data_IF_102039016205
#
_entry.id   IF_102039016205
#
_cell.length_a   1.000
_cell.length_b   1.000
_cell.length_c   1.000
_cell.angle_alpha   90.00
_cell.angle_beta   90.00
_cell.angle_gamma   90.00
#
_symmetry.space_group_name_H-M   'P 1'
#
loop_
_entity.id
_entity.type
_entity.pdbx_description
1 polymer ?
#
# COMPACT_ATOMS: atom_id res chain seq x y z
N UNK A 1 4.03 1.86 9.93
CA UNK A 1 2.96 2.28 10.02
C UNK A 1 2.41 3.45 11.16
N UNK A 2 1.39 3.69 10.82
CA UNK A 2 1.18 4.96 11.91
C UNK A 2 -0.72 5.19 12.31
N UNK A 3 -0.70 5.72 13.44
CA UNK A 3 -1.95 5.84 13.42
C UNK A 3 -2.71 7.11 12.12
N UNK A 4 -2.05 7.79 11.63
CA UNK A 4 -2.81 8.74 10.59
C UNK A 4 -3.21 7.68 9.44
N UNK A 5 -1.95 6.96 8.94
CA UNK A 5 -2.23 6.17 7.94
C UNK A 5 -3.82 5.60 7.95
N UNK A 6 -3.65 5.00 8.78
CA UNK A 6 -4.83 3.91 9.24
C UNK A 6 -6.07 4.35 9.72
N UNK A 7 -6.19 5.89 10.03
CA UNK A 7 -7.26 6.46 10.36
C UNK A 7 -8.30 7.15 8.77
N UNK A 8 -7.14 7.46 7.80
CA UNK A 8 -7.19 7.33 6.52
C UNK A 8 -8.16 6.66 6.02
N UNK A 9 -7.91 5.25 6.10
CA UNK A 9 -8.44 4.37 5.69
C UNK A 9 -9.66 3.91 6.26
N UNK A 10 -9.71 4.08 7.84
CA UNK A 10 -10.87 4.08 8.55
C UNK A 10 -12.05 5.25 8.19
N UNK A 11 -11.53 5.97 8.00
CA UNK A 11 -12.35 7.59 7.44
C UNK A 11 -12.67 6.80 5.93
N UNK A 12 -12.02 6.28 4.89
CA UNK A 12 -12.40 5.38 3.89
C UNK A 12 -13.56 5.06 3.45
N UNK A 13 -13.25 4.02 4.48
CA UNK A 13 -14.13 2.96 4.51
C UNK A 13 -15.79 3.52 4.91
N UNK A 14 -15.72 4.39 5.83
CA UNK A 14 -16.90 4.53 5.93
C UNK A 14 -18.11 5.60 5.02
N UNK A 15 -17.41 5.86 3.82
CA UNK A 15 -17.79 6.30 2.94
C UNK A 15 -18.31 4.84 1.72
N UNK A 16 -16.56 4.07 1.48
CA UNK A 16 -16.62 3.19 0.47
C UNK A 16 -16.60 1.76 1.58
N UNK A 17 -17.37 1.07 1.59
CA UNK A 17 -17.51 -0.03 3.01
C UNK A 17 -16.43 -1.10 1.92
N UNK A 18 -15.61 -1.82 2.82
CA UNK A 18 -15.02 -2.71 2.35
C UNK A 18 -15.60 -4.12 2.79
N UNK A 19 -16.97 -4.05 3.06
CA UNK A 19 -17.62 -5.17 3.55
C UNK A 19 -19.02 -4.97 3.22
N UNK A 20 -19.57 -6.32 2.16
CA UNK A 20 -20.71 -5.62 0.99
C UNK A 20 -21.67 -6.14 2.16
N UNK A 21 -21.64 -6.44 3.66
CA UNK A 21 -22.98 -6.48 4.18
C UNK A 21 -23.03 -5.14 5.27
N UNK A 22 -22.23 -4.29 4.61
CA UNK A 22 -22.00 -2.92 5.77
C UNK A 22 -22.59 -1.68 4.78
N UNK A 23 -23.44 -1.29 5.15
CA UNK A 23 -24.07 0.19 4.69
C UNK A 23 -23.06 0.99 3.99
N UNK A 24 -23.25 2.12 3.32
CA UNK A 24 -22.17 3.02 3.42
C UNK A 24 -22.86 3.88 4.47
N UNK A 25 -21.83 4.49 5.32
CA UNK A 25 -22.63 5.56 6.48
C UNK A 25 -22.98 7.03 5.61
N UNK A 26 -22.05 7.02 4.60
CA UNK A 26 -22.83 8.34 3.97
C UNK A 26 -21.91 8.43 2.40
N UNK A 27 -22.83 10.06 2.12
CA UNK A 27 -22.68 9.93 0.89
C UNK A 27 -20.67 10.45 0.35
N UNK A 28 -20.37 9.53 -0.31
CA UNK A 28 -18.79 9.88 -0.98
C UNK A 28 -18.53 11.22 -1.66
N UNK A 29 -19.42 12.19 -1.73
CA UNK A 29 -19.25 13.14 -2.27
C UNK A 29 -19.28 14.27 -1.39
N UNK A 30 -19.42 13.91 0.24
CA UNK A 30 -19.21 14.64 1.13
C UNK A 30 -17.49 14.61 1.84
N UNK A 31 -16.44 13.52 1.48
CA UNK A 31 -15.25 12.93 1.97
C UNK A 31 -14.44 13.75 1.19
N UNK A 32 -14.88 15.09 1.68
CA UNK A 32 -13.69 16.19 1.17
C UNK A 32 -13.11 16.51 -0.29
N UNK A 33 -11.88 16.47 -0.73
CA UNK A 33 -11.22 16.58 -2.06
C UNK A 33 -11.58 15.15 -2.69
N UNK A 34 -12.16 14.82 -2.54
CA UNK A 34 -12.46 12.80 -3.30
C UNK A 34 -13.54 13.68 -4.12
N UNK A 35 -14.05 14.39 -4.03
CA UNK A 35 -14.89 14.82 -5.16
C UNK A 35 -14.01 15.54 -6.16
N UNK A 36 -13.01 16.08 -6.08
CA UNK A 36 -11.94 16.50 -7.64
C UNK A 36 -11.63 15.64 -8.11
N UNK A 37 -11.53 14.40 -7.59
CA UNK A 37 -10.67 13.35 -7.86
C UNK A 37 -12.32 12.14 -8.82
N UNK A 38 -13.61 12.76 -8.50
CA UNK A 38 -14.32 12.05 -9.01
C UNK A 38 -14.72 11.57 -10.14
N UNK A 39 -14.01 12.96 -10.98
CA UNK A 39 -13.64 12.88 -12.63
C UNK A 39 -12.63 12.38 -13.07
N UNK A 40 -12.39 12.10 -14.35
CA UNK A 40 -11.20 11.69 -15.28
C UNK A 40 -10.32 13.20 -15.31
N UNK A 41 -10.51 14.25 -15.15
CA UNK A 41 -10.20 15.29 -15.02
C UNK A 41 -10.02 16.23 -16.63
N UNK A 42 -11.17 15.42 -17.63
CA UNK A 42 -11.58 15.72 -18.70
C UNK A 42 -13.01 15.98 -19.11
N UNK A 43 -13.78 15.59 -17.86
CA UNK A 43 -15.69 15.47 -18.28
C UNK A 43 -15.95 16.75 -17.38
N UNK A 44 -16.49 18.04 -17.18
CA UNK A 44 -17.33 18.71 -16.55
C UNK A 44 -18.64 17.39 -15.88
N UNK A 45 -18.66 16.49 -14.70
CA UNK A 45 -19.95 16.37 -14.34
C UNK A 45 -20.06 15.79 -12.64
N UNK A 46 -20.70 15.56 -12.12
CA UNK A 46 -20.31 14.75 -11.06
C UNK A 46 -19.84 13.29 -11.30
N UNK A 47 -19.00 13.28 -11.07
CA UNK A 47 -18.05 12.09 -11.23
C UNK A 47 -18.43 11.12 -9.93
N UNK A 48 -17.73 9.94 -9.58
CA UNK A 48 -17.53 8.65 -8.56
C UNK A 48 -19.40 8.30 -8.93
N UNK A 49 -19.72 7.80 -10.21
CA UNK A 49 -20.94 7.21 -10.41
C UNK A 49 -21.30 5.67 -9.84
N UNK A 50 -20.53 5.21 -10.47
CA UNK A 50 -20.49 3.54 -10.37
C UNK A 50 -19.27 3.20 -9.32
N UNK A 51 -19.27 2.25 -8.42
CA UNK A 51 -18.88 1.81 -7.40
C UNK A 51 -17.04 1.64 -7.91
N UNK A 52 -16.60 1.38 -9.43
CA UNK A 52 -15.33 1.53 -9.61
C UNK A 52 -14.91 3.11 -9.83
N UNK A 53 -15.63 3.64 -10.35
CA UNK A 53 -15.14 5.36 -10.21
C UNK A 53 -15.30 6.17 -8.91
N UNK A 54 -16.03 5.50 -7.59
CA UNK A 54 -15.85 5.46 -6.10
C UNK A 54 -14.06 5.34 -5.86
N UNK A 55 -14.06 3.74 -6.08
CA UNK A 55 -12.88 3.30 -6.01
C UNK A 55 -11.71 4.14 -6.69
N UNK A 56 -11.81 4.79 -7.84
CA UNK A 56 -10.59 5.28 -8.27
C UNK A 56 -11.05 6.87 -7.64
N UNK A 57 -11.71 7.14 -7.24
CA UNK A 57 -11.61 8.45 -6.24
C UNK A 57 -11.03 8.38 -5.20
N UNK A 58 -11.28 7.19 -4.18
CA UNK A 58 -10.52 6.95 -2.85
C UNK A 58 -9.41 6.88 -2.82
N UNK A 59 -8.51 5.76 -3.92
CA UNK A 59 -7.06 5.41 -4.62
C UNK A 59 -6.37 7.12 -4.14
N UNK A 60 -7.25 8.00 -5.38
CA UNK A 60 -6.71 9.04 -5.12
C UNK A 60 -6.41 9.72 -4.18
N UNK A 61 -7.28 10.09 -3.51
CA UNK A 61 -7.80 10.26 -2.14
C UNK A 61 -6.61 9.86 -0.89
N UNK A 62 -6.68 8.36 -1.02
CA UNK A 62 -5.48 7.92 -0.21
C UNK A 62 -4.40 8.40 -0.58
N UNK A 63 -3.77 8.65 -1.98
CA UNK A 63 -2.25 8.92 -2.16
C UNK A 63 -2.46 10.91 -2.01
N UNK A 64 -3.56 11.61 -1.73
CA UNK A 64 -3.69 13.19 -1.47
C UNK A 64 -3.36 13.16 0.00
N UNK A 65 -4.11 12.15 0.47
CA UNK A 65 -4.21 12.38 2.33
C UNK A 65 -2.78 12.20 3.00
N UNK A 66 -1.79 10.64 2.66
CA UNK A 66 -1.11 10.28 3.09
C UNK A 66 0.14 10.66 2.38
N UNK A 67 0.49 11.27 1.02
CA UNK A 67 1.57 11.50 0.59
C UNK A 67 1.65 12.73 0.60
N UNK A 68 0.86 13.20 -0.49
CA UNK A 68 0.94 15.08 -0.79
C UNK A 68 0.84 15.65 0.60
N UNK A 69 0.12 15.94 1.79
CA UNK A 69 -0.11 16.51 2.33
C UNK A 69 1.08 16.60 2.98
N UNK A 70 1.57 15.50 3.39
CA UNK A 70 2.61 15.07 3.80
C UNK A 70 4.14 15.40 3.89
N UNK A 71 3.99 15.42 2.42
CA UNK A 71 5.46 15.49 1.19
C UNK A 71 6.99 15.71 1.87
N UNK A 72 6.48 16.82 2.39
CA UNK A 72 7.82 17.58 3.07
C UNK A 72 8.50 16.94 4.04
N UNK A 73 7.62 16.02 4.57
CA UNK A 73 8.21 15.45 5.54
C UNK A 73 8.31 13.80 5.72
N UNK A 74 7.98 13.23 4.66
CA UNK A 74 7.77 12.14 4.21
C UNK A 74 9.32 11.52 3.58
N UNK A 75 9.64 10.15 4.45
CA UNK A 75 10.72 9.73 4.14
C UNK A 75 10.27 8.69 2.92
N UNK A 76 11.43 8.00 2.40
CA UNK A 76 11.71 7.52 1.13
C UNK A 76 10.90 5.67 1.95
N UNK A 77 11.21 5.40 2.85
CA UNK A 77 10.80 4.21 3.33
C UNK A 77 9.32 4.52 4.39
N UNK A 78 9.04 5.55 4.32
CA UNK A 78 7.22 5.69 4.97
C UNK A 78 6.77 6.03 3.52
N UNK A 79 7.36 6.46 2.31
CA UNK A 79 6.25 6.27 1.04
C UNK A 79 6.03 4.89 0.27
N UNK A 80 7.43 4.11 0.22
CA UNK A 80 7.31 2.80 0.21
C UNK A 80 6.47 2.22 0.50
N UNK A 81 6.23 2.17 2.10
CA UNK A 81 5.15 1.43 2.35
C UNK A 81 3.99 1.84 2.36
N UNK A 82 3.52 3.13 2.55
CA UNK A 82 1.81 3.46 2.22
C UNK A 82 1.75 3.38 0.50
N UNK A 83 2.78 3.29 -0.26
CA UNK A 83 2.52 2.50 -1.53
C UNK A 83 2.21 1.17 -1.59
N UNK A 84 2.52 0.37 -1.06
CA UNK A 84 2.31 -1.05 -0.60
C UNK A 84 0.76 -1.16 0.03
N UNK A 85 0.19 -0.92 0.63
CA UNK A 85 -0.82 -0.65 1.50
C UNK A 85 -2.08 -0.01 0.84
N UNK A 86 -1.68 1.12 0.04
CA UNK A 86 -2.92 1.62 -1.25
C UNK A 86 -2.82 0.53 -2.36
N UNK A 87 -2.24 0.05 -2.63
CA UNK A 87 -2.35 -0.90 -3.69
C UNK A 87 -2.67 -2.17 -3.62
N UNK A 88 -2.52 -2.50 -1.90
CA UNK A 88 -3.34 -3.88 -1.51
C UNK A 88 -4.54 -3.55 -1.62
N UNK A 89 -4.84 -1.89 -0.85
CA UNK A 89 -6.68 -2.49 -0.66
C UNK A 89 -7.63 -1.47 -1.91
N UNK A 90 -6.27 -0.96 -3.09
CA UNK A 90 -7.26 -0.58 -4.49
C UNK A 90 -7.38 -2.56 -4.98
N UNK A 91 -6.37 -3.46 -5.44
CA UNK A 91 -6.78 -4.77 -5.27
C UNK A 91 -7.80 -5.36 -4.89
N UNK A 92 -8.03 -5.12 -3.82
CA UNK A 92 -8.86 -5.72 -2.54
C UNK A 92 -10.31 -5.23 -3.47
N UNK A 93 -10.54 -4.13 -2.97
CA UNK A 93 -11.76 -3.54 -3.33
C UNK A 93 -12.08 -3.77 -4.96
N UNK A 94 -11.37 -3.39 -5.77
CA UNK A 94 -11.32 -3.68 -7.39
C UNK A 94 -12.39 -5.27 -7.68
N UNK A 95 -11.02 -6.31 -6.74
CA UNK A 95 -12.10 -7.72 -6.38
C UNK A 95 -13.38 -7.82 -5.84
N UNK A 96 -13.27 -6.85 -5.00
CA UNK A 96 -14.59 -6.91 -3.92
C UNK A 96 -16.01 -6.16 -4.71
N UNK A 97 -15.95 -5.05 -5.92
CA UNK A 97 -16.27 -4.83 -6.40
C UNK A 97 -16.56 -5.45 -8.17
N UNK A 98 -16.29 -6.51 -8.66
CA UNK A 98 -16.19 -6.95 -9.97
C UNK A 98 -17.87 -6.57 -10.74
N UNK A 99 -17.65 -5.66 -11.73
CA UNK A 99 -18.37 -5.40 -12.82
C UNK A 99 -18.65 -6.42 -13.75
N UNK A 100 -17.67 -7.30 -13.98
CA UNK A 100 -17.79 -8.06 -14.77
C UNK A 100 -16.87 -7.31 -16.46
N UNK A 101 -16.57 -6.33 -16.20
CA UNK A 101 -15.79 -5.65 -17.42
C UNK A 101 -14.24 -5.34 -16.72
N UNK A 102 -13.62 -5.32 -15.69
CA UNK A 102 -13.17 -4.89 -14.81
C UNK A 102 -12.51 -5.82 -14.09
N UNK A 103 -12.28 -7.12 -14.24
CA UNK A 103 -11.64 -8.15 -13.17
C UNK A 103 -10.69 -8.45 -12.32
N UNK A 104 -9.45 -7.54 -12.92
CA UNK A 104 -8.18 -7.69 -12.08
C UNK A 104 -7.49 -5.43 -12.31
N UNK A 105 -6.67 -5.92 -11.74
CA UNK A 105 -5.96 -4.39 -11.36
C UNK A 105 -5.46 -3.81 -12.55
N UNK A 106 -4.67 -4.86 -13.66
CA UNK A 106 -4.60 -4.21 -14.84
C UNK A 106 -5.77 -3.94 -15.73
N UNK A 107 -6.87 -4.42 -15.67
CA UNK A 107 -8.06 -3.52 -16.70
C UNK A 107 -8.36 -1.90 -15.77
N UNK A 108 -8.35 -2.01 -14.95
CA UNK A 108 -8.61 -1.33 -13.72
C UNK A 108 -7.40 0.04 -14.16
N UNK A 109 -6.21 -0.39 -14.20
CA UNK A 109 -4.92 0.72 -14.84
C UNK A 109 -5.34 1.32 -16.07
N UNK A 110 -5.58 0.64 -17.34
CA UNK A 110 -5.52 0.70 -18.60
C UNK A 110 -7.46 2.34 -18.36
N UNK A 111 -7.66 1.50 -17.84
CA UNK A 111 -9.23 2.38 -17.72
C UNK A 111 -9.23 3.62 -17.10
N UNK A 112 -8.85 3.56 -15.59
CA UNK A 112 -9.36 4.23 -14.89
C UNK A 112 -7.49 5.25 -14.37
N UNK A 113 -6.29 4.73 -14.65
CA UNK A 113 -5.24 5.10 -14.42
C UNK A 113 -4.89 6.00 -15.33
N UNK A 114 -4.57 5.04 -16.58
CA UNK A 114 -3.23 5.36 -17.58
C UNK A 114 -3.37 6.72 -18.54
N UNK A 115 -4.83 7.26 -18.37
CA UNK A 115 -5.22 8.29 -18.68
C UNK A 115 -5.57 9.67 -17.99
N UNK A 116 -5.87 9.17 -17.00
CA UNK A 116 -5.91 10.04 -16.13
C UNK A 116 -5.17 11.22 -15.53
N UNK A 117 -5.77 12.54 -15.95
CA UNK A 117 -4.65 13.29 -15.65
C UNK A 117 -4.64 14.02 -13.95
N UNK A 118 -5.21 13.05 -13.38
CA UNK A 118 -4.83 13.23 -11.46
C UNK A 118 -3.63 12.31 -11.41
N UNK A 119 -3.62 11.26 -11.66
CA UNK A 119 -2.81 10.35 -11.90
C UNK A 119 -0.71 10.60 -12.47
N UNK A 120 -1.13 11.71 -13.09
CA UNK A 120 -0.48 12.06 -14.06
C UNK A 120 0.26 13.59 -13.66
N UNK A 121 -0.39 14.08 -12.15
CA UNK A 121 0.12 15.19 -12.01
C UNK A 121 0.31 15.40 -9.94
N UNK A 122 1.17 16.27 -9.67
CA UNK A 122 1.07 16.32 -8.38
C UNK A 122 0.23 17.95 -8.39
N UNK A 123 -0.45 17.91 -7.32
CA UNK A 123 -1.24 19.40 -7.09
C UNK A 123 -1.41 19.14 -5.40
N UNK A 124 -0.35 20.32 -4.78
CA UNK A 124 -0.60 20.79 -3.78
C UNK A 124 -1.34 21.82 -3.39
N UNK A 125 -2.39 22.37 -2.30
CA UNK A 125 -2.87 23.78 -2.44
C UNK A 125 -3.07 24.62 -4.00
N UNK A 126 -4.02 23.69 -4.67
CA UNK A 126 -3.61 24.44 -6.36
C UNK A 126 -1.98 24.33 -6.70
N UNK A 127 -1.01 24.09 -6.27
CA UNK A 127 -0.11 24.74 -7.23
C UNK A 127 0.88 23.23 -6.78
N UNK A 128 1.66 23.34 -8.46
CA UNK A 128 2.33 21.79 -8.96
C UNK A 128 3.55 21.60 -7.29
N UNK A 129 3.02 20.36 -7.14
CA UNK A 129 3.68 20.02 -5.88
C UNK A 129 5.28 18.34 -6.50
N UNK A 130 5.52 18.24 -8.25
CA UNK A 130 6.21 17.73 -8.98
C UNK A 130 7.33 17.83 -8.44
N UNK A 131 8.09 18.59 -8.33
CA UNK A 131 9.45 18.88 -7.79
C UNK A 131 9.85 18.40 -6.72
N UNK A 132 8.83 18.72 -5.37
CA UNK A 132 8.94 18.45 -4.06
C UNK A 132 8.41 16.83 -3.54
N UNK A 133 7.53 16.18 -5.09
CA UNK A 133 7.63 14.80 -5.36
C UNK A 133 8.69 14.08 -5.28
N UNK A 134 9.56 14.23 -6.85
CA UNK A 134 10.65 13.84 -7.02
C UNK A 134 12.21 14.32 -6.19
N UNK A 135 11.83 14.85 -5.41
CA UNK A 135 12.75 15.27 -3.92
C UNK A 135 12.84 13.88 -3.20
N UNK A 136 11.42 13.83 -2.64
CA UNK A 136 11.71 13.17 -1.48
C UNK A 136 10.90 11.63 -2.08
N UNK A 137 10.48 11.27 -3.22
CA UNK A 137 9.95 9.86 -3.50
C UNK A 137 10.96 9.40 -4.74
N UNK A 138 11.58 10.21 -5.44
CA UNK A 138 12.54 9.83 -6.42
C UNK A 138 11.45 9.85 -7.66
N UNK A 139 9.94 9.95 -7.89
CA UNK A 139 8.90 9.87 -8.78
C UNK A 139 8.04 11.42 -9.00
N UNK A 140 8.05 11.58 -10.17
CA UNK A 140 7.29 13.15 -10.71
C UNK A 140 5.70 13.19 -10.66
N UNK A 141 5.11 11.85 -10.09
CA UNK A 141 3.85 11.49 -10.33
C UNK A 141 3.05 10.21 -9.96
N UNK A 142 1.96 10.18 -9.91
CA UNK A 142 1.55 9.00 -9.00
C UNK A 142 1.22 7.65 -9.98
N UNK A 143 1.14 8.09 -11.12
CA UNK A 143 1.34 6.90 -12.38
C UNK A 143 2.47 6.31 -12.37
N UNK A 144 3.36 6.81 -12.07
CA UNK A 144 4.99 6.45 -11.87
C UNK A 144 5.17 5.62 -10.88
N UNK A 145 4.62 5.95 -10.07
CA UNK A 145 4.65 4.95 -9.19
C UNK A 145 3.97 3.61 -8.49
N UNK A 146 3.16 4.03 -9.61
CA UNK A 146 2.37 2.48 -9.99
C UNK A 146 2.67 2.03 -10.91
N UNK A 147 3.59 2.35 -11.95
CA UNK A 147 4.14 1.60 -13.16
C UNK A 147 5.28 1.05 -12.77
N UNK A 148 5.73 1.61 -11.78
CA UNK A 148 7.45 1.59 -11.39
C UNK A 148 6.99 0.06 -10.12
N UNK A 149 5.84 -0.15 -9.51
CA UNK A 149 5.75 -0.79 -8.58
C UNK A 149 4.71 -2.15 -8.89
N UNK A 150 4.21 -1.97 -10.16
CA UNK A 150 3.90 -2.88 -11.12
C UNK A 150 4.01 -4.75 -10.75
N UNK A 151 4.70 -4.56 -10.07
CA UNK A 151 5.44 -6.04 -9.41
C UNK A 151 4.10 -6.80 -8.14
N UNK A 152 3.74 -5.05 -7.60
CA UNK A 152 2.36 -5.16 -6.58
C UNK A 152 1.25 -5.90 -7.02
N UNK A 153 1.10 -5.72 -8.39
CA UNK A 153 -0.33 -5.22 -8.98
C UNK A 153 -0.43 -7.46 -9.13
N UNK A 154 1.08 -8.25 -9.29
CA UNK A 154 0.91 -9.51 -9.73
C UNK A 154 0.43 -10.38 -8.46
N UNK A 155 0.40 -9.88 -7.42
CA UNK A 155 -0.33 -11.09 -6.31
C UNK A 155 -1.64 -11.59 -6.59
N UNK A 156 -1.40 -12.78 -6.35
CA UNK A 156 -2.95 -13.38 -6.65
C UNK A 156 -4.15 -12.94 -5.53
N UNK A 157 -5.59 -13.16 -6.14
CA UNK A 157 -6.55 -12.52 -5.47
C UNK A 157 -7.17 -13.31 -4.14
N UNK A 158 -6.12 -14.63 -3.73
CA UNK A 158 -6.68 -15.06 -2.37
C UNK A 158 -5.73 -14.76 -1.48
N UNK A 159 -4.06 -14.48 -1.91
CA UNK A 159 -3.39 -13.82 -1.26
C UNK A 159 -3.56 -12.05 -0.99
N UNK A 160 -4.26 -11.16 -1.97
CA UNK A 160 -4.20 -10.18 -2.02
C UNK A 160 -5.44 -9.74 -0.94
N UNK A 161 -6.51 -10.48 -0.66
CA UNK A 161 -7.47 -10.90 0.23
C UNK A 161 -7.11 -11.10 1.59
N UNK A 162 -6.00 -11.43 2.21
CA UNK A 162 -5.28 -12.21 3.08
C UNK A 162 -4.76 -11.26 3.63
N UNK A 163 -3.82 -10.54 3.00
CA UNK A 163 -3.32 -9.48 2.92
C UNK A 163 -3.73 -8.10 3.47
N UNK A 164 -4.73 -7.92 2.33
CA UNK A 164 -5.55 -6.93 3.07
C UNK A 164 -6.79 -7.07 4.88
N UNK A 165 -7.06 -8.07 4.62
CA UNK A 165 -7.45 -8.41 6.54
C UNK A 165 -6.77 -8.41 6.76
N UNK A 166 -5.23 -8.86 6.79
CA UNK A 166 -4.18 -8.42 7.87
C UNK A 166 -3.74 -7.13 8.12
N UNK A 167 -3.87 -6.45 7.27
CA UNK A 167 -3.49 -4.99 7.18
C UNK A 167 -4.48 -4.57 7.82
N UNK A 168 -6.13 -5.03 7.49
CA UNK A 168 -6.81 -4.07 8.33
C UNK A 168 -7.15 -4.67 9.78
N UNK A 169 -6.75 -5.68 10.37
CA UNK A 169 -6.53 -5.85 11.94
C UNK A 169 -5.35 -5.11 12.18
N UNK A 170 -3.79 -4.81 11.56
CA UNK A 170 -3.44 -3.94 11.99
C UNK A 170 -3.88 -2.77 12.06
N UNK A 171 -4.26 -2.06 11.40
CA UNK A 171 -5.00 -1.04 11.57
C UNK A 171 -5.80 -0.59 12.52
N UNK A 172 -6.78 -1.46 12.99
CA UNK A 172 -7.44 -1.54 14.50
C UNK A 172 -6.59 -1.10 15.44
N UNK A 173 -5.51 -2.41 15.62
CA UNK A 173 -4.81 -2.11 16.30
C UNK A 173 -4.21 -0.86 17.01
N UNK A 174 -4.13 -0.05 15.94
CA UNK A 174 -3.19 1.20 15.73
C UNK A 174 -4.19 2.51 16.37
N UNK A 175 -5.70 2.23 15.54
CA UNK A 175 -6.26 2.93 15.95
C UNK A 175 -7.56 2.67 16.89
N UNK A 176 -7.84 1.71 17.66
CA UNK A 176 -8.20 1.55 18.36
C UNK A 176 -7.03 1.64 20.22
N UNK A 177 -6.82 2.03 20.27
CA UNK A 177 -5.56 3.04 21.05
C UNK A 177 -6.41 3.99 21.58
N UNK A 178 -6.93 4.30 22.59
CA UNK A 178 -7.54 5.51 23.72
C UNK A 178 -6.28 5.99 24.04
N UNK A 179 -5.70 7.16 23.66
CA UNK A 179 -5.02 8.24 24.41
C UNK A 179 -5.20 8.24 25.47
N UNK A 180 -6.39 8.18 26.15
CA UNK A 180 -6.97 8.00 27.84
C UNK A 180 -6.67 7.17 28.33
N UNK A 181 -6.33 5.49 27.76
CA UNK A 181 -6.47 4.53 28.14
C UNK A 181 -4.97 3.81 27.89
N UNK A 182 -4.29 3.13 29.69
CA UNK A 182 -3.12 3.05 29.54
C UNK A 182 -2.73 1.55 28.96
N UNK A 183 -4.19 0.97 28.94
CA UNK A 183 -4.07 -0.54 28.42
C UNK A 183 -4.36 -0.66 27.31
N UNK A 184 -3.63 -1.54 26.56
CA UNK A 184 -3.98 -2.07 24.89
C UNK A 184 -5.09 -3.08 25.22
N UNK A 185 -6.36 -3.54 25.77
CA UNK A 185 -7.64 -4.12 25.62
C UNK A 185 -8.27 -4.57 24.81
N UNK A 186 -8.89 -3.78 24.13
CA UNK A 186 -9.41 -3.37 22.55
C UNK A 186 -8.86 -3.81 21.55
N UNK A 187 -7.32 -3.43 21.54
CA UNK A 187 -6.72 -3.58 20.44
C UNK A 187 -6.33 -5.45 20.71
N UNK A 188 -6.28 -5.88 21.70
CA UNK A 188 -5.55 -6.97 22.34
C UNK A 188 -6.47 -8.50 21.15
N UNK A 189 -7.83 -7.86 20.80
CA UNK A 189 -8.25 -8.60 19.89
C UNK A 189 -7.91 -8.61 18.50
N UNK A 190 -8.21 -7.28 18.20
CA UNK A 190 -7.08 -7.08 17.09
C UNK A 190 -5.71 -7.97 16.78
N UNK A 191 -4.88 -7.99 18.03
CA UNK A 191 -3.38 -8.20 17.95
C UNK A 191 -3.49 -10.21 17.63
N UNK A 192 -4.62 -10.72 18.05
CA UNK A 192 -4.73 -12.16 18.10
C UNK A 192 -5.44 -12.62 16.71
N UNK A 193 -6.18 -11.59 15.98
CA UNK A 193 -6.73 -11.40 14.82
C UNK A 193 -5.68 -11.43 13.99
N UNK A 194 -4.59 -9.94 14.14
CA UNK A 194 -3.25 -10.25 13.04
C UNK A 194 -2.51 -11.18 13.12
N UNK A 195 -2.27 -11.80 14.77
CA UNK A 195 -1.21 -13.03 14.50
C UNK A 195 -1.70 -14.04 13.58
N UNK A 196 -2.95 -14.11 13.82
CA UNK A 196 -3.36 -15.77 13.51
C UNK A 196 -3.63 -15.13 11.57
N UNK A 197 -4.11 -14.11 10.72
CA UNK A 197 -3.90 -14.00 10.13
C UNK A 197 -2.43 -13.72 9.44
N UNK A 198 -1.52 -13.43 10.01
CA UNK A 198 0.04 -13.65 9.27
C UNK A 198 0.62 -14.91 9.53
N UNK A 199 0.10 -15.99 10.65
CA UNK A 199 0.41 -17.57 10.51
C UNK A 199 -0.29 -17.66 9.30
N UNK A 200 -1.37 -17.28 8.68
CA UNK A 200 -1.93 -18.48 7.61
C UNK A 200 -1.10 -17.79 6.23
N UNK A 201 -0.90 -16.01 6.35
CA UNK A 201 -0.21 -15.80 5.11
C UNK A 201 1.78 -16.36 4.97
N UNK A 202 2.27 -16.82 6.72
CA UNK A 202 3.54 -17.66 6.57
C UNK A 202 3.54 -19.10 6.66
N UNK A 203 3.29 -19.23 5.12
CA UNK A 203 2.67 -20.57 5.11
C UNK A 203 4.18 -21.84 4.65
N UNK A 204 4.79 -21.38 4.08
CA UNK A 204 6.52 -21.72 3.74
C UNK A 204 6.89 -21.64 2.52
N UNK A 205 8.09 -20.99 2.22
CA UNK A 205 8.50 -20.91 0.31
C UNK A 205 8.32 -19.96 -0.38
N UNK A 206 8.60 -18.68 0.09
CA UNK A 206 8.60 -17.62 -0.14
C UNK A 206 9.83 -17.07 -0.78
N UNK A 207 10.25 -16.20 -1.81
CA UNK A 207 11.83 -15.68 -2.08
C UNK A 207 11.45 -14.61 -1.42
N UNK A 208 12.53 -13.94 -1.11
CA UNK A 208 12.86 -12.40 -0.82
C UNK A 208 12.56 -11.37 -1.63
N UNK A 209 12.81 -12.09 -2.91
CA UNK A 209 12.60 -10.94 -3.83
C UNK A 209 10.99 -10.73 -4.32
N UNK A 210 10.22 -11.74 -4.08
CA UNK A 210 8.98 -11.84 -4.15
C UNK A 210 7.93 -10.65 -4.06
N UNK A 211 6.99 -10.29 -4.41
CA UNK A 211 6.02 -9.07 -4.25
C UNK A 211 5.34 -9.69 -2.89
N UNK A 212 5.37 -10.74 -2.97
CA UNK A 212 4.33 -11.17 -1.60
C UNK A 212 5.37 -11.42 -0.22
N UNK A 213 6.50 -11.49 -0.40
CA UNK A 213 7.48 -11.18 0.71
C UNK A 213 7.64 -9.95 1.24
N UNK A 214 7.35 -8.87 0.31
CA UNK A 214 7.44 -7.72 0.45
C UNK A 214 6.65 -6.99 1.24
N UNK A 215 5.21 -7.49 0.57
CA UNK A 215 4.03 -7.05 1.47
C UNK A 215 4.21 -8.08 3.11
N UNK A 216 4.37 -9.28 2.98
CA UNK A 216 4.42 -9.89 4.32
C UNK A 216 5.37 -9.28 5.00
N UNK A 217 6.64 -8.80 4.92
CA UNK A 217 7.96 -7.80 5.61
C UNK A 217 7.57 -6.54 5.81
N UNK A 218 6.38 -6.48 5.12
CA UNK A 218 6.38 -4.54 5.42
C UNK A 218 5.20 -5.35 6.99
N UNK A 219 4.09 -5.52 6.86
CA UNK A 219 2.98 -6.25 7.52
C UNK A 219 4.14 -6.66 9.12
N UNK A 220 5.00 -7.63 8.55
CA UNK A 220 5.88 -7.92 10.09
C UNK A 220 6.49 -6.42 10.80
N UNK A 221 7.32 -5.80 10.04
CA UNK A 221 7.65 -4.70 10.21
C UNK A 221 7.07 -3.67 11.06
N UNK A 222 6.25 -3.31 10.41
CA UNK A 222 5.11 -2.88 11.12
C UNK A 222 4.13 -2.97 12.28
N UNK A 223 4.20 -4.47 12.02
CA UNK A 223 3.52 -4.85 13.58
C UNK A 223 4.52 -4.96 14.65
N UNK A 224 5.48 -5.22 14.21
CA UNK A 224 7.03 -4.73 15.33
C UNK A 224 7.47 -3.45 15.62
N UNK A 225 6.99 -2.54 15.28
CA UNK A 225 6.92 -1.04 15.20
C UNK A 225 5.41 -0.91 16.09
N UNK A 226 4.69 -1.59 15.95
CA UNK A 226 3.79 -1.31 17.33
C UNK A 226 3.90 -1.29 18.37
N UNK A 227 4.73 -2.17 18.83
CA UNK A 227 5.25 -2.18 20.08
C UNK A 227 6.19 -1.01 20.50
N UNK A 228 6.51 -0.24 19.45
CA UNK A 228 7.23 0.90 19.73
C UNK A 228 6.49 2.34 20.02
N UNK A 229 5.38 2.29 18.99
CA UNK A 229 4.14 2.85 19.05
C UNK A 229 3.43 3.00 20.64
N UNK A 230 3.23 1.84 21.15
CA UNK A 230 2.52 1.82 22.45
C UNK A 230 3.87 2.42 23.52
N UNK A 231 4.99 2.30 23.66
CA UNK A 231 5.83 2.98 24.64
C UNK A 231 5.95 4.37 24.12
N UNK A 232 5.96 5.04 22.94
CA UNK A 232 5.39 6.40 22.58
C UNK A 232 4.52 7.36 23.11
N UNK A 233 2.98 6.29 23.17
CA UNK A 233 1.95 6.78 23.88
C UNK A 233 1.52 6.22 25.32
N UNK A 234 3.07 5.89 25.86
CA UNK A 234 2.51 5.34 27.49
C UNK A 234 1.34 4.21 27.65
N UNK A 235 1.51 3.43 26.45
CA UNK A 235 0.21 2.27 26.68
C UNK A 235 1.01 0.85 27.14
N UNK A 236 0.65 0.54 27.99
CA UNK A 236 1.25 -0.70 28.49
C UNK A 236 0.78 -2.21 27.30
N UNK A 237 1.77 -2.41 25.96
CA UNK A 237 1.61 -3.49 25.43
C UNK A 237 2.45 -4.92 25.50
N UNK A 238 2.78 -5.45 26.88
CA UNK A 238 3.60 -5.73 26.95
C UNK A 238 3.50 -7.63 26.86
N UNK A 239 1.91 -7.52 26.79
CA UNK A 239 1.25 -9.42 26.51
C UNK A 239 1.40 -8.97 24.96
N UNK A 240 1.32 -8.45 24.36
CA UNK A 240 1.55 -8.72 22.60
C UNK A 240 2.76 -9.61 22.25
N UNK A 241 2.14 -11.03 21.76
CA UNK A 241 2.60 -12.48 20.96
C UNK A 241 3.83 -11.32 19.95
N UNK A 242 4.95 -12.39 19.99
CA UNK A 242 5.96 -11.95 18.94
C UNK A 242 5.69 -12.93 18.05
N UNK A 243 5.83 -12.00 16.38
CA UNK A 243 5.33 -13.01 15.08
C UNK A 243 6.28 -14.29 15.39
N UNK A 244 5.89 -15.42 14.13
CA UNK A 244 7.04 -16.31 14.01
C UNK A 244 7.89 -15.40 12.69
N UNK A 245 9.30 -16.19 12.49
CA UNK A 245 10.10 -15.25 11.59
C UNK A 245 9.17 -16.07 10.43
N UNK A 246 9.24 -14.92 9.31
CA UNK A 246 9.25 -15.13 7.80
C UNK A 246 9.84 -16.26 7.46
N UNK A 247 9.10 -17.56 6.75
CA UNK A 247 9.69 -18.66 5.99
C UNK A 247 9.97 -18.22 5.15
N UNK A 248 11.16 -18.24 4.88
CA UNK A 248 11.63 -18.35 3.43
C UNK A 248 12.34 -19.14 2.99
N UNK A 249 12.36 -19.67 1.55
CA UNK A 249 13.02 -20.57 0.87
C UNK A 249 14.27 -20.41 0.78
N UNK A 250 15.54 -21.23 1.35
CA UNK A 250 16.95 -20.95 1.02
C UNK A 250 17.01 -21.70 -0.52
N UNK A 251 17.07 -20.99 -1.26
CA UNK A 251 17.78 -21.40 -2.61
C UNK A 251 19.30 -21.86 -1.96
N UNK A 252 19.21 -23.38 -2.32
CA UNK A 252 20.41 -24.12 -1.45
C UNK A 252 21.67 -23.79 -2.67
N UNK A 253 22.36 -22.99 -1.92
CA UNK A 253 23.85 -22.71 -1.71
C UNK A 253 24.30 -23.41 -0.52
N UNK A 254 24.98 -24.67 -0.79
CA UNK A 254 25.38 -25.83 -0.01
C UNK A 254 26.56 -24.95 0.98
N UNK A 255 26.60 -24.84 2.10
CA UNK A 255 27.28 -24.80 3.10
C UNK A 255 27.05 -24.32 4.60
N UNK A 256 27.06 -25.12 5.48
CA UNK A 256 26.82 -24.86 7.01
C UNK A 256 25.81 -24.57 7.56
N UNK A 257 25.57 -25.44 8.43
CA UNK A 257 24.46 -25.29 9.35
C UNK A 257 24.76 -24.34 11.07
N UNK A 258 23.99 -23.32 11.39
CA UNK A 258 24.08 -23.00 12.44
C UNK A 258 22.78 -22.46 12.77
N UNK A 259 22.15 -23.44 13.78
CA UNK A 259 21.20 -23.34 14.93
C UNK A 259 21.52 -21.96 15.60
N UNK A 260 21.60 -20.98 15.51
CA UNK A 260 21.76 -19.72 17.02
C UNK A 260 20.38 -19.35 17.10
N UNK A 261 19.34 -19.34 18.03
CA UNK A 261 18.75 -18.83 18.52
C UNK A 261 19.79 -17.68 19.22
N UNK A 262 19.88 -16.21 18.71
CA UNK A 262 20.07 -15.34 19.79
C UNK A 262 19.49 -13.97 19.22
N UNK A 263 18.66 -13.20 20.58
CA UNK A 263 18.42 -12.50 21.15
C UNK A 263 18.72 -11.44 20.28
N UNK A 264 18.86 -10.47 19.35
CA UNK A 264 19.66 -8.92 19.33
C UNK A 264 18.63 -7.89 19.77
N UNK A 265 19.53 -7.45 20.89
CA UNK A 265 19.36 -5.94 21.08
C UNK A 265 20.28 -5.03 20.04
N UNK A 266 19.27 -4.08 19.73
CA UNK A 266 19.32 -3.43 18.26
C UNK A 266 20.94 -2.18 18.33
N UNK A 267 21.48 -2.40 17.65
CA UNK A 267 22.15 -1.55 17.13
C UNK A 267 21.99 -1.36 15.59
N UNK A 268 21.84 -0.07 15.17
CA UNK A 268 21.48 0.53 13.83
C UNK A 268 23.25 0.20 13.70
N UNK A 269 23.08 -0.58 11.75
CA UNK A 269 23.71 0.08 10.85
C UNK A 269 23.24 -0.49 9.62
N UNK A 270 22.94 0.95 9.11
CA UNK A 270 22.70 1.30 8.05
C UNK A 270 23.35 0.29 6.61
N UNK A 271 22.94 -0.59 6.46
CA UNK A 271 23.69 -1.32 4.70
C UNK A 271 22.87 -0.72 3.96
N UNK A 272 23.57 -0.33 3.01
CA UNK A 272 23.52 0.14 1.37
C UNK A 272 23.74 -0.66 0.70
N UNK A 273 22.95 -1.11 -0.04
CA UNK A 273 23.17 -2.21 -1.24
C UNK A 273 22.89 -1.62 -2.31
N UNK A 274 23.85 -1.55 -2.97
CA UNK A 274 23.89 -0.78 -4.77
C UNK A 274 22.88 -1.63 -5.32
N UNK A 275 21.84 -1.47 -5.93
CA UNK A 275 21.62 -2.05 -6.60
C UNK A 275 21.76 -2.15 -7.99
N UNK A 276 22.50 -3.18 -9.07
CA UNK A 276 22.69 -3.36 -9.92
C UNK A 276 22.12 -3.13 -11.27
N UNK A 277 22.12 -1.91 -11.84
CA UNK A 277 20.73 -1.53 -13.00
C UNK A 277 20.96 -2.34 -14.38
N UNK A 278 20.08 -3.31 -14.39
CA UNK A 278 19.83 -4.15 -15.81
C UNK A 278 19.62 -2.88 -16.32
N UNK A 279 20.20 -2.49 -17.90
CA UNK A 279 19.66 -1.51 -19.03
C UNK A 279 19.22 -3.03 -19.78
N UNK A 280 18.01 -2.86 -19.98
CA UNK A 280 17.09 -3.31 -21.03
C UNK A 280 16.95 -2.24 -22.23
N UNK A 281 17.97 -3.12 -23.22
CA UNK A 281 18.22 -2.28 -24.61
C UNK A 281 16.89 -2.69 -25.25
N UNK A 282 16.20 -1.31 -25.58
CA UNK A 282 14.99 -0.93 -26.14
C UNK A 282 14.94 -1.93 -27.72
N UNK A 283 14.70 -2.57 -27.81
CA UNK A 283 14.21 -3.03 -29.27
C UNK A 283 13.30 -2.64 -30.30
N UNK A 284 13.01 -1.81 -30.20
CA UNK A 284 12.06 -0.87 -31.11
C UNK A 284 12.52 0.38 -31.76
N UNK A 285 12.44 0.56 -33.08
CA UNK A 285 12.69 1.36 -34.45
C UNK A 285 14.19 0.76 -35.52
N UNK A 286 13.66 -0.33 -36.31
CA UNK A 286 14.53 -0.30 -37.37
C UNK A 286 13.83 -1.28 -38.39
N UNK A 287 12.39 -0.21 -38.82
CA UNK A 287 11.90 -0.41 -40.22
C UNK A 287 10.45 0.78 -39.66
N UNK A 288 10.84 1.42 -41.12
CA UNK A 288 11.36 1.43 -43.43
C UNK A 288 11.72 2.80 -43.27
N UNK A 289 12.57 3.02 -44.12
CA UNK A 289 12.15 4.00 -45.25
C UNK A 289 13.24 3.80 -46.18
N UNK A 290 12.97 3.32 -47.16
CA UNK A 290 13.04 2.52 -48.34
C UNK A 290 12.48 2.61 -49.48
N UNK A 291 11.41 3.96 -49.81
CA UNK A 291 10.93 4.40 -50.96
C UNK A 291 10.93 5.87 -51.24
N UNK A 292 12.19 6.37 -51.76
CA UNK A 292 12.07 6.26 -53.46
C UNK A 292 11.83 7.51 -54.08
N UNK A 293 12.85 8.43 -54.18
CA UNK A 293 13.00 9.36 -55.06
C UNK A 293 14.09 9.30 -56.48
N UNK A 294 13.80 9.11 -57.61
CA UNK A 294 14.34 9.24 -59.10
C UNK A 294 13.35 10.22 -59.02
#
# INVERSE_FOLDING_TARGET
>A
MDYQLCGRFDKLRNYLPDDLSKAKNSDIHSLGSIRDYCSNGESEGIGCKTDLDQINGGCLWLFEQNIINNIDSLSKDKFKIIIIYIIIWLNYMINLKKDGKINNINDFYTQYIEKNTYYASCKKNDNDCSNSLKEQTGYNNFKEFIEKNEYLLNINYDDVSKFYAAFKSLCNMYTELDANDTKCDKCLENVKEFVKKYDELNISDITKDSPYYQVLSTLSDDYNNFKNYCKVNNVDCNHIQTLSPIKIKENGVQGSAHNDVQHFEATSSSSSITNKLFIVLSIFGAIAFFLGIS
#
